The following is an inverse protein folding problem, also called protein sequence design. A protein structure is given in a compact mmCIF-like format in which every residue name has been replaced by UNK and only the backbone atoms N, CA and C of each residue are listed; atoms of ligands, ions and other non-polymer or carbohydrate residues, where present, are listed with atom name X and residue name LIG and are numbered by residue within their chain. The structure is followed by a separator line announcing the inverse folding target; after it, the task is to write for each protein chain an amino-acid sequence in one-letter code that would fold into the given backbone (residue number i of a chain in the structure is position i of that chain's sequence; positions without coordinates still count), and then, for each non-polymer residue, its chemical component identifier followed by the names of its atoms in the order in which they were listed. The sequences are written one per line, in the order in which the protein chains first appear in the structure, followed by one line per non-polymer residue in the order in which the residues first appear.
data_IF_335231802970
#
_entry.id   IF_335231802970
#
_cell.length_a   1.000
_cell.length_b   1.000
_cell.length_c   1.000
_cell.angle_alpha   90.00
_cell.angle_beta   90.00
_cell.angle_gamma   90.00
#
_symmetry.space_group_name_H-M   'P 1'
#
loop_
_entity.id
_entity.type
_entity.pdbx_description
1 polymer ?
#
# COMPACT_ATOMS: atom_id res chain seq x y z
N UNK A 1 -0.59 -13.66 17.43
CA UNK A 1 -0.07 -13.32 15.96
C UNK A 1 -0.08 -11.57 15.88
N UNK A 2 1.27 -11.25 15.68
CA UNK A 2 1.47 -9.65 15.45
C UNK A 2 1.84 -9.43 13.61
N UNK A 3 1.86 -10.38 13.03
CA UNK A 3 2.22 -10.02 11.60
C UNK A 3 1.64 -10.52 10.82
N UNK A 4 1.33 -10.20 9.34
CA UNK A 4 0.12 -10.57 8.26
C UNK A 4 1.13 -10.36 6.86
N UNK A 5 0.40 -11.50 6.09
CA UNK A 5 0.71 -11.19 4.99
C UNK A 5 -0.68 -11.07 3.94
N UNK A 6 -0.59 -9.74 3.13
CA UNK A 6 -1.57 -9.17 2.05
C UNK A 6 -0.94 -9.50 1.02
N UNK A 7 -1.94 -10.22 0.13
CA UNK A 7 -1.36 -10.49 -1.50
C UNK A 7 -2.73 -10.08 -2.18
N UNK A 8 -2.74 -9.33 -3.17
CA UNK A 8 -3.36 -8.70 -3.90
C UNK A 8 -3.29 -8.06 -5.31
N UNK A 9 -3.95 -7.40 -5.68
CA UNK A 9 -4.32 -6.21 -7.27
C UNK A 9 -3.54 -4.99 -6.25
N UNK A 10 -3.06 -4.17 -7.11
CA UNK A 10 -2.38 -2.77 -6.05
C UNK A 10 -1.70 -2.78 -5.38
N UNK A 11 -1.23 -4.36 -4.41
CA UNK A 11 -0.67 -4.52 -3.13
C UNK A 11 0.84 -4.12 -3.70
N UNK A 12 2.03 -4.09 -2.42
CA UNK A 12 3.27 -3.75 -3.03
C UNK A 12 3.69 -2.44 -3.47
N UNK A 13 3.02 -1.29 -3.27
CA UNK A 13 3.45 -0.17 -3.59
C UNK A 13 2.34 0.49 -5.25
N UNK A 14 1.41 -0.31 -5.08
CA UNK A 14 0.58 0.21 -6.92
C UNK A 14 1.02 -1.12 -7.59
N UNK A 15 1.47 -1.85 -7.30
CA UNK A 15 1.72 -3.23 -8.37
C UNK A 15 0.82 -3.85 -8.90
N UNK A 16 0.72 -4.09 -9.82
CA UNK A 16 -0.81 -4.98 -10.57
C UNK A 16 -0.94 -6.14 -9.90
N UNK A 17 -0.11 -7.47 -9.56
CA UNK A 17 -0.21 -8.38 -8.55
C UNK A 17 1.13 -7.84 -7.43
N UNK A 18 1.02 -7.73 -6.43
CA UNK A 18 1.81 -7.67 -5.19
C UNK A 18 1.59 -8.18 -3.49
N UNK A 19 2.61 -7.97 -2.89
CA UNK A 19 2.24 -8.26 -1.57
C UNK A 19 2.64 -7.58 -1.04
N UNK A 20 1.83 -7.61 0.78
CA UNK A 20 2.41 -6.26 1.76
C UNK A 20 2.45 -7.13 2.77
N UNK A 21 3.62 -7.06 3.52
CA UNK A 21 4.11 -7.71 5.01
C UNK A 21 4.10 -6.55 5.68
N UNK A 22 3.65 -7.28 7.33
CA UNK A 22 3.03 -6.31 8.02
C UNK A 22 3.67 -6.68 9.33
N UNK A 23 3.93 -5.76 10.22
CA UNK A 23 4.50 -6.39 11.25
C UNK A 23 3.69 -5.23 12.58
N UNK A 24 2.88 -5.51 13.51
CA UNK A 24 2.91 -4.68 14.71
C UNK A 24 4.08 -4.97 15.67
N UNK A 25 3.80 -3.42 16.10
CA UNK A 25 5.17 -2.99 16.90
C UNK A 25 4.57 -2.98 18.18
N UNK A 26 3.46 -2.31 18.13
CA UNK A 26 2.24 -1.95 19.85
C UNK A 26 1.07 -2.58 19.03
N UNK A 27 0.36 -2.50 20.08
CA UNK A 27 -1.10 -2.82 20.43
C UNK A 27 -1.64 -2.48 19.02
N UNK A 28 -1.64 -1.01 18.56
CA UNK A 28 -2.36 -0.75 17.63
C UNK A 28 -1.17 -0.30 16.09
N UNK A 29 -0.18 -0.19 16.59
CA UNK A 29 0.76 0.44 15.92
C UNK A 29 1.48 -1.09 14.90
N UNK A 30 1.55 -0.24 13.46
CA UNK A 30 2.19 -1.23 12.57
C UNK A 30 3.17 -0.38 11.40
N UNK A 31 4.08 -1.49 10.96
CA UNK A 31 4.68 -0.91 10.14
C UNK A 31 4.74 -2.24 8.41
N UNK A 32 4.65 -2.00 7.79
CA UNK A 32 4.60 -2.52 6.36
C UNK A 32 5.64 -2.05 5.44
N UNK A 33 5.92 -3.53 4.81
CA UNK A 33 6.68 -3.72 3.63
C UNK A 33 6.24 -4.03 2.42
N UNK A 34 6.08 -3.61 1.34
CA UNK A 34 5.79 -4.56 -0.28
C UNK A 34 6.44 -4.14 -1.09
N UNK A 35 5.74 -5.28 -1.58
CA UNK A 35 7.19 -5.86 -3.26
C UNK A 35 5.63 -6.26 -4.12
N UNK A 36 5.55 -5.66 -5.76
CA UNK A 36 4.98 -6.44 -6.23
C UNK A 36 5.85 -6.56 -7.82
N UNK A 37 5.17 -7.33 -9.07
CA UNK A 37 5.67 -6.90 -10.34
C UNK A 37 5.86 -5.38 -10.50
N UNK A 38 6.81 -5.14 -10.93
CA UNK A 38 7.89 -3.62 -11.10
C UNK A 38 7.17 -2.86 -10.12
N UNK A 39 7.01 -3.19 -9.03
CA UNK A 39 6.71 -1.94 -7.75
C UNK A 39 7.10 -2.51 -6.35
N UNK A 40 7.37 -1.54 -5.39
CA UNK A 40 7.27 -1.72 -4.15
C UNK A 40 7.13 -0.36 -2.77
N UNK A 41 6.77 -0.75 -1.88
CA UNK A 41 5.82 0.17 -1.00
C UNK A 41 6.32 0.03 0.17
N UNK A 42 6.12 0.63 1.09
CA UNK A 42 6.33 0.80 2.83
C UNK A 42 5.24 1.83 3.15
N UNK A 43 4.86 1.30 4.59
CA UNK A 43 3.97 2.13 4.89
C UNK A 43 4.13 2.06 6.93
N UNK A 44 3.04 2.97 7.45
CA UNK A 44 3.26 3.28 8.88
C UNK A 44 2.02 3.08 9.20
N UNK A 45 1.21 1.71 10.33
CA UNK A 45 -0.16 1.34 10.18
C UNK A 45 -0.56 1.87 11.68
N UNK A 46 -1.89 2.56 11.92
CA UNK A 46 -2.57 2.73 13.24
C UNK A 46 -3.82 2.16 12.95
N UNK A 47 -3.94 1.17 13.62
CA UNK A 47 -5.08 0.39 13.96
C UNK A 47 -5.88 0.51 14.61
N UNK A 48 -7.69 0.25 14.62
CA UNK A 48 -8.73 0.58 15.01
C UNK A 48 -8.92 -0.46 16.33
N UNK A 49 -8.12 -1.15 16.55
CA UNK A 49 -8.40 -2.55 17.09
C UNK A 49 -7.03 -3.18 17.78
N UNK A 50 -6.93 -3.15 19.29
CA UNK A 50 -5.50 -3.74 19.26
C UNK A 50 -5.47 -5.35 18.70
N UNK A 51 -5.60 -5.29 17.15
CA UNK A 51 -5.34 -6.33 16.85
C UNK A 51 -4.82 -6.73 15.29
N UNK A 52 -3.94 -7.33 14.85
CA UNK A 52 -3.23 -7.15 13.37
C UNK A 52 -4.98 -7.60 12.00
N UNK A 53 -6.01 -8.34 12.99
CA UNK A 53 -6.99 -8.47 12.24
C UNK A 53 -8.06 -6.84 11.67
N UNK A 54 -7.58 -6.07 12.46
CA UNK A 54 -8.77 -4.80 12.34
C UNK A 54 -8.01 -4.18 11.22
N UNK A 55 -9.16 -2.94 10.75
CA UNK A 55 -9.07 -1.90 9.68
C UNK A 55 -8.00 -1.19 10.34
N UNK A 56 -7.17 -0.65 9.49
CA UNK A 56 -6.29 0.46 10.18
C UNK A 56 -6.13 1.43 9.14
N UNK A 57 -6.04 2.71 9.62
CA UNK A 57 -5.41 3.83 8.72
C UNK A 57 -3.81 3.51 8.39
N UNK A 58 -3.09 4.24 7.59
CA UNK A 58 -1.82 3.83 7.03
C UNK A 58 -1.30 5.10 6.40
N UNK A 59 -0.29 5.27 6.50
CA UNK A 59 0.31 6.53 6.06
C UNK A 59 1.53 6.02 4.89
N UNK A 60 1.33 5.70 3.25
CA UNK A 60 2.32 4.70 2.60
C UNK A 60 2.97 6.03 1.64
N UNK A 61 4.05 4.89 1.07
CA UNK A 61 4.89 5.43 0.35
C UNK A 61 5.41 4.39 -0.93
N UNK A 62 4.58 4.42 -2.20
CA UNK A 62 4.23 3.66 -3.28
C UNK A 62 5.41 4.17 -4.58
N UNK A 63 6.52 3.21 -4.68
CA UNK A 63 7.03 3.34 -5.89
C UNK A 63 6.63 2.44 -7.36
N UNK A 64 5.86 2.86 -8.03
CA UNK A 64 5.46 2.09 -9.26
C UNK A 64 6.52 2.29 -10.41
N UNK A 65 7.14 1.42 -10.60
CA UNK A 65 8.20 0.47 -11.74
C UNK A 65 9.52 0.91 -11.28
N UNK A 66 10.60 0.33 -12.18
CA UNK A 66 11.71 0.42 -11.19
C UNK A 66 12.64 0.84 -12.63
N UNK A 67 13.44 1.49 -12.97
CA UNK A 67 14.88 1.69 -13.37
C UNK A 67 13.62 2.88 -14.59
N UNK A 68 13.74 2.59 -15.60
CA UNK A 68 13.11 2.98 -17.02
C UNK A 68 11.43 2.87 -16.78
N UNK A 69 11.59 1.70 -16.54
CA UNK A 69 9.82 1.39 -15.99
C UNK A 69 8.90 2.88 -15.12
N UNK A 70 10.42 3.16 -14.28
CA UNK A 70 9.46 3.95 -13.39
C UNK A 70 8.51 5.73 -13.72
N UNK A 71 7.54 5.08 -13.16
CA UNK A 71 6.32 6.00 -13.36
C UNK A 71 6.18 7.20 -12.62
N UNK A 72 6.31 6.72 -11.50
CA UNK A 72 5.98 7.60 -10.23
C UNK A 72 6.35 7.62 -9.10
N UNK A 73 6.53 7.90 -8.14
CA UNK A 73 6.70 8.20 -6.46
C UNK A 73 5.55 8.53 -5.76
N UNK A 74 4.22 7.87 -5.12
CA UNK A 74 3.64 9.04 -3.98
C UNK A 74 3.67 8.65 -2.10
N UNK A 75 3.38 9.51 -2.08
CA UNK A 75 3.25 9.06 -0.51
C UNK A 75 1.52 9.98 -0.23
N UNK A 76 0.92 8.72 0.58
CA UNK A 76 -0.02 9.94 1.67
C UNK A 76 -0.60 8.90 2.23
N UNK A 77 -2.10 8.96 2.67
CA UNK A 77 -2.76 8.40 3.96
C UNK A 77 -3.93 7.45 2.97
N UNK A 78 -4.58 6.45 3.53
CA UNK A 78 -5.49 5.45 2.87
C UNK A 78 -6.03 4.89 4.58
N UNK A 79 -7.10 4.16 4.04
CA UNK A 79 -7.53 3.39 4.65
C UNK A 79 -7.94 1.93 4.19
N UNK A 80 -7.62 1.16 5.17
CA UNK A 80 -7.65 0.05 5.14
C UNK A 80 -8.52 -1.09 5.93
N UNK A 81 -9.42 -1.55 4.87
CA UNK A 81 -10.69 -2.49 5.66
C UNK A 81 -9.96 -4.15 5.52
N UNK A 82 -10.32 -4.77 6.43
CA UNK A 82 -10.11 -5.98 6.79
C UNK A 82 -10.87 -6.83 7.16
N UNK A 83 -11.54 -7.33 6.51
CA UNK A 83 -13.05 -8.34 6.88
C UNK A 83 -12.43 -9.27 8.12
N UNK A 84 -13.54 -10.17 8.10
CA UNK A 84 -13.47 -11.09 9.91
C UNK A 84 -12.59 -12.33 8.76
N UNK A 85 -12.13 -12.70 7.65
CA UNK A 85 -11.66 -13.27 7.33
C UNK A 85 -10.06 -13.46 6.48
N UNK A 86 -10.49 -13.26 5.39
CA UNK A 86 -9.22 -13.14 4.36
C UNK A 86 -9.46 -11.71 3.71
N UNK A 87 -10.90 -11.51 3.32
CA UNK A 87 -10.86 -9.89 2.34
C UNK A 87 -10.02 -8.83 3.26
N UNK A 88 -9.34 -8.09 2.10
CA UNK A 88 -8.73 -6.88 2.37
C UNK A 88 -9.41 -5.74 1.33
N UNK A 89 -9.50 -4.32 1.22
CA UNK A 89 -9.67 -3.12 0.25
C UNK A 89 -9.03 -2.23 1.18
N UNK A 90 -8.23 -1.59 0.20
CA UNK A 90 -7.71 -0.16 0.63
C UNK A 90 -8.28 1.21 -0.42
N UNK A 91 -8.54 2.11 0.40
CA UNK A 91 -8.89 3.30 -0.91
C UNK A 91 -7.62 4.67 0.19
N UNK A 92 -7.68 5.33 -0.59
CA UNK A 92 -6.97 6.29 0.02
C UNK A 92 -6.44 7.62 -1.19
N UNK A 93 -5.99 8.19 -0.23
CA UNK A 93 -5.36 9.69 -1.25
C UNK A 93 -3.32 9.78 -1.49
N UNK A 94 -3.51 9.59 -2.78
CA UNK A 94 -1.76 9.90 -3.14
C UNK A 94 -1.35 10.74 -3.32
N UNK A 95 -0.48 11.51 -2.98
CA UNK A 95 0.44 13.16 -3.31
C UNK A 95 1.99 12.72 -4.10
N UNK A 96 2.05 13.05 -5.61
CA UNK A 96 3.38 12.89 -6.16
C UNK A 96 4.37 13.29 -5.47
N UNK A 97 5.58 12.73 -5.13
CA UNK A 97 6.69 13.77 -4.81
C UNK A 97 7.67 13.29 -6.13
N UNK A 98 7.45 12.28 -7.09
CA UNK A 98 8.68 12.18 -7.86
C UNK A 98 7.78 11.53 -9.13
N UNK A 99 7.96 12.58 -10.10
CA UNK A 99 7.70 11.63 -11.84
C UNK A 99 9.01 10.61 -11.99
N UNK A 100 8.61 9.86 -13.01
CA UNK A 100 9.46 8.92 -13.39
C UNK A 100 9.50 9.07 -15.02
N UNK A 101 10.22 8.63 -15.64
CA UNK A 101 10.61 8.59 -16.61
C UNK A 101 9.42 8.17 -17.81
N UNK A 102 8.24 7.02 -17.15
CA UNK A 102 7.68 6.05 -17.93
C UNK A 102 6.27 7.04 -17.68
N UNK A 103 6.51 8.43 -17.13
CA UNK A 103 5.20 9.04 -17.28
C UNK A 103 4.82 9.25 -18.31
N UNK A 104 3.42 9.01 -18.87
CA UNK A 104 2.83 9.48 -19.95
C UNK A 104 3.20 11.56 -20.36
N UNK A 105 3.89 11.91 -21.23
CA UNK A 105 4.39 12.79 -21.52
C UNK A 105 3.71 14.25 -21.84
N UNK A 106 2.23 13.43 -22.50
CA UNK A 106 1.29 14.59 -22.90
C UNK A 106 0.50 14.71 -21.49
N UNK A 107 0.59 14.41 -20.54
CA UNK A 107 -0.37 14.10 -19.18
C UNK A 107 0.05 15.02 -17.96
N UNK A 108 -0.41 16.15 -17.48
CA UNK A 108 -0.14 16.69 -16.29
C UNK A 108 -0.39 15.86 -15.11
N UNK A 109 0.69 15.62 -14.42
CA UNK A 109 0.77 14.81 -13.36
C UNK A 109 -0.40 15.15 -12.31
N UNK A 110 -1.72 14.93 -11.85
CA UNK A 110 -2.37 15.43 -10.83
C UNK A 110 -1.87 15.11 -9.34
N UNK A 111 -1.99 16.68 -8.75
CA UNK A 111 -1.51 16.64 -7.27
C UNK A 111 -2.04 15.86 -6.62
N UNK A 112 -3.26 15.29 -6.84
CA UNK A 112 -3.47 13.95 -6.03
C UNK A 112 -4.19 13.28 -6.72
N UNK A 113 -3.97 11.98 -6.49
CA UNK A 113 -4.53 10.82 -6.82
C UNK A 113 -5.24 9.27 -5.90
N UNK A 114 -6.19 9.29 -6.61
CA UNK A 114 -7.09 8.39 -5.63
C UNK A 114 -5.69 6.66 -5.61
N UNK A 115 -5.95 6.23 -4.71
CA UNK A 115 -4.77 5.03 -4.42
C UNK A 115 -5.92 4.27 -3.77
N UNK A 116 -5.80 3.26 -4.35
CA UNK A 116 -6.81 1.62 -4.12
C UNK A 116 -5.93 -0.09 -4.92
N UNK A 117 -6.38 -0.35 -3.03
CA UNK A 117 -5.90 -1.98 -3.42
C UNK A 117 -6.96 -3.59 -3.37
N UNK A 118 -6.91 -4.16 -3.65
CA UNK A 118 -7.55 -4.81 -3.24
C UNK A 118 -7.09 -6.71 -3.19
N UNK A 119 -7.56 -7.07 -1.72
CA UNK A 119 -6.35 -9.12 -1.79
C UNK A 119 -7.13 -9.45 -0.67
N UNK A 120 -6.28 -10.41 -0.13
CA UNK A 120 -6.13 -11.33 0.44
C UNK A 120 -5.23 -10.93 1.70
N UNK A 121 -5.97 -11.26 2.99
CA UNK A 121 -4.67 -11.11 4.00
C UNK A 121 -4.76 -12.21 4.86
N UNK A 122 -3.79 -12.71 5.40
CA UNK A 122 -3.53 -13.98 6.17
C UNK A 122 -2.71 -13.34 7.30
N UNK A 123 -3.16 -14.03 8.48
CA UNK A 123 -2.42 -13.62 9.66
C UNK A 123 -1.29 -14.48 9.81
N UNK A 124 -0.04 -14.12 10.19
CA UNK A 124 0.67 -15.35 10.65
C UNK A 124 1.03 -15.23 12.17
#
# INVERSE_FOLDING_TARGET
MRNCLTIGILEGGGSLVGFDYEILLSDNFGIQVGAGIVGFGAGINIHLKPNIRSSFFTFQYWHQGIGNSHTQTIVGPAYVYRSKKWFTAQIGLGFPIERGPAYPFLKNQPPVILTYAIGGYIPL
#
